data_IF_093584276799
#
_entry.id   IF_093584276799
#
_cell.length_a   1.000
_cell.length_b   1.000
_cell.length_c   1.000
_cell.angle_alpha   90.00
_cell.angle_beta   90.00
_cell.angle_gamma   90.00
#
_symmetry.space_group_name_H-M   'P 1'
#
loop_
_entity.id
_entity.type
_entity.pdbx_description
1 polymer ?
#
# COMPACT_ATOMS: atom_id res chain seq x y z
N UNK A 1 -4.00 -1.24 8.64
CA UNK A 1 -4.92 -2.64 8.35
C UNK A 1 -3.99 -3.78 8.77
N UNK A 2 -2.42 -3.59 7.23
CA UNK A 2 -1.78 -5.11 7.80
C UNK A 2 -2.50 -6.51 7.50
N UNK A 3 -1.39 -7.33 8.86
CA UNK A 3 -2.49 -8.62 8.37
C UNK A 3 -3.96 -8.85 9.13
N UNK A 4 -4.32 -8.10 9.30
CA UNK A 4 -6.53 -7.74 10.08
C UNK A 4 -6.87 -7.86 8.29
N UNK A 5 -6.27 -7.71 7.36
CA UNK A 5 -7.30 -7.41 6.38
C UNK A 5 -7.32 -9.26 5.38
N UNK A 6 -6.40 -9.92 6.01
CA UNK A 6 -6.27 -11.65 5.76
C UNK A 6 -7.11 -12.54 7.04
N UNK A 7 -6.51 -12.08 7.88
CA UNK A 7 -7.00 -12.90 9.20
C UNK A 7 -8.12 -12.75 9.81
N UNK A 8 -8.56 -11.56 9.85
CA UNK A 8 -9.91 -11.34 10.31
C UNK A 8 -10.99 -10.58 9.58
N UNK A 9 -10.87 -10.84 7.88
CA UNK A 9 -11.63 -10.18 7.21
C UNK A 9 -12.88 -10.74 7.10
N UNK A 10 -12.98 -11.87 7.92
CA UNK A 10 -14.97 -12.39 8.20
C UNK A 10 -15.94 -11.65 9.35
N UNK A 11 -15.16 -11.00 9.69
CA UNK A 11 -15.70 -9.58 10.62
C UNK A 11 -16.41 -8.88 9.83
N UNK A 12 -16.06 -8.67 8.58
CA UNK A 12 -16.23 -7.16 7.71
C UNK A 12 -17.13 -7.51 7.05
N UNK A 13 -18.03 -6.62 6.04
CA UNK A 13 -18.39 -6.50 5.23
C UNK A 13 -17.42 -6.53 4.50
N UNK A 14 -17.76 -6.54 3.11
CA UNK A 14 -17.01 -6.71 1.71
C UNK A 14 -17.63 -5.95 0.55
N UNK A 15 -16.74 -4.87 0.00
CA UNK A 15 -17.21 -4.51 -1.41
C UNK A 15 -17.01 -4.47 -2.25
N UNK A 16 -16.77 -4.17 -3.18
CA UNK A 16 -15.97 -4.20 -4.58
C UNK A 16 -14.83 -3.12 -4.65
N UNK A 17 -14.13 -3.19 -5.22
CA UNK A 17 -12.71 -2.12 -5.92
C UNK A 17 -13.26 -0.53 -5.26
N UNK A 18 -14.20 -0.12 -6.67
CA UNK A 18 -14.97 0.58 -6.98
C UNK A 18 -15.84 2.05 -5.58
N UNK A 19 -16.27 0.64 -4.83
CA UNK A 19 -16.82 1.84 -3.75
C UNK A 19 -15.56 2.66 -2.90
N UNK A 20 -14.25 2.24 -3.24
CA UNK A 20 -13.42 3.04 -2.50
C UNK A 20 -12.33 3.35 -3.41
N UNK A 21 -13.11 4.58 -4.83
CA UNK A 21 -12.07 5.04 -5.85
C UNK A 21 -11.72 6.16 -5.17
N UNK A 22 -12.85 7.03 -4.39
CA UNK A 22 -13.07 8.45 -4.31
C UNK A 22 -12.25 8.86 -3.21
N UNK A 23 -11.40 7.62 -2.43
CA UNK A 23 -10.47 8.21 -1.03
C UNK A 23 -9.07 8.00 -1.44
N UNK A 24 -8.82 9.48 -1.54
CA UNK A 24 -7.09 9.65 -1.26
C UNK A 24 -6.30 9.97 -0.06
N UNK A 25 -4.68 9.06 -0.12
CA UNK A 25 -4.45 9.15 0.82
C UNK A 25 -3.52 10.33 0.80
N UNK A 26 -3.63 11.42 0.19
CA UNK A 26 -2.85 12.59 0.54
C UNK A 26 -2.96 12.74 2.22
N UNK A 27 -4.00 13.07 2.71
CA UNK A 27 -3.75 13.20 4.05
C UNK A 27 -3.30 12.14 4.94
N UNK A 28 -2.98 11.13 4.77
CA UNK A 28 -2.79 9.85 5.57
C UNK A 28 -0.99 10.00 5.07
N UNK A 29 -0.61 10.45 4.00
CA UNK A 29 0.74 10.27 3.60
C UNK A 29 1.38 11.42 4.33
N UNK A 30 0.56 12.50 4.33
CA UNK A 30 1.16 13.78 4.97
C UNK A 30 0.81 14.06 6.32
N UNK A 31 0.30 13.16 6.93
CA UNK A 31 0.63 13.49 8.58
C UNK A 31 1.26 13.89 9.45
N UNK A 32 1.56 14.77 10.12
CA UNK A 32 3.06 15.78 10.92
C UNK A 32 3.21 14.85 11.82
N UNK A 33 2.25 13.64 12.52
CA UNK A 33 2.48 13.15 14.47
C UNK A 33 2.30 12.18 14.07
N UNK A 34 2.34 11.08 13.09
CA UNK A 34 2.26 9.65 12.87
C UNK A 34 2.92 9.07 11.59
N UNK A 35 4.62 9.22 12.45
CA UNK A 35 5.59 8.50 11.47
C UNK A 35 6.37 7.53 12.24
N UNK A 36 6.56 6.11 11.00
CA UNK A 36 7.92 5.23 11.42
C UNK A 36 9.25 5.29 10.85
N UNK A 37 10.17 4.33 11.51
CA UNK A 37 11.44 4.47 10.60
C UNK A 37 11.16 3.09 10.97
N UNK A 38 11.46 2.23 10.04
CA UNK A 38 11.70 0.65 10.48
C UNK A 38 13.15 0.40 10.12
N UNK A 39 13.63 -0.72 10.28
CA UNK A 39 15.17 -1.51 10.47
C UNK A 39 15.77 -1.51 9.26
N UNK A 40 15.04 -0.82 7.90
CA UNK A 40 15.67 -0.81 6.58
C UNK A 40 16.14 1.03 6.54
N UNK A 41 15.87 1.67 7.11
CA UNK A 41 15.67 3.18 7.23
C UNK A 41 14.29 3.97 6.68
N UNK A 42 13.52 2.92 6.03
CA UNK A 42 12.72 3.83 5.08
C UNK A 42 12.00 4.38 6.07
N UNK A 43 11.35 5.72 5.62
CA UNK A 43 10.39 6.46 6.58
C UNK A 43 8.72 6.62 6.12
N UNK A 44 8.45 5.83 7.15
CA UNK A 44 6.84 4.75 7.02
C UNK A 44 6.19 6.21 7.35
N UNK A 45 5.14 6.78 6.58
CA UNK A 45 3.97 7.56 6.64
C UNK A 45 3.02 6.31 7.38
N UNK A 46 2.11 7.36 7.95
CA UNK A 46 1.00 7.07 9.11
C UNK A 46 1.04 5.79 9.39
N UNK A 47 0.07 4.71 8.92
CA UNK A 47 -0.32 3.70 9.37
C UNK A 47 -0.06 2.90 8.12
N UNK A 48 1.03 3.55 6.90
CA UNK A 48 1.06 2.76 5.77
C UNK A 48 2.63 2.00 5.67
N UNK A 49 2.10 1.14 6.12
CA UNK A 49 3.66 0.23 6.33
C UNK A 49 4.05 -0.82 4.73
N UNK A 50 5.37 -0.94 4.54
CA UNK A 50 5.30 -1.06 3.20
C UNK A 50 5.74 -0.20 2.42
N UNK A 51 5.58 0.99 2.47
CA UNK A 51 5.50 2.62 1.94
C UNK A 51 7.19 3.40 2.37
N UNK A 52 7.71 3.51 2.09
CA UNK A 52 9.22 4.47 2.21
C UNK A 52 8.66 5.77 1.30
N UNK A 53 8.94 7.28 2.19
CA UNK A 53 8.64 8.35 1.37
C UNK A 53 10.64 8.60 1.21
N UNK A 54 11.23 7.63 1.65
CA UNK A 54 13.03 8.23 1.44
C UNK A 54 13.55 7.41 2.37
N UNK A 55 14.74 7.46 3.01
CA UNK A 55 15.95 7.32 3.91
C UNK A 55 15.73 8.13 4.88
N UNK A 56 15.32 8.11 6.06
CA UNK A 56 15.21 8.59 7.17
C UNK A 56 16.68 8.72 7.75
N UNK A 57 17.94 8.14 7.17
CA UNK A 57 19.05 8.80 7.49
C UNK A 57 19.34 10.10 6.96
N UNK A 58 18.62 10.94 6.00
CA UNK A 58 18.57 12.11 5.23
C UNK A 58 17.26 12.30 4.99
N UNK A 59 16.71 12.75 7.02
CA UNK A 59 15.29 13.41 6.91
C UNK A 59 15.39 15.12 6.13
N UNK A 60 16.05 16.21 5.75
CA UNK A 60 16.27 16.99 5.63
C UNK A 60 16.02 16.90 4.25
N UNK A 61 15.60 16.04 3.38
CA UNK A 61 15.56 15.60 1.73
C UNK A 61 14.09 15.07 1.76
N UNK A 62 13.44 14.94 2.93
CA UNK A 62 12.22 13.96 2.76
C UNK A 62 11.39 15.63 3.97
N UNK A 63 11.83 16.26 4.27
CA UNK A 63 10.82 17.45 5.05
C UNK A 63 11.17 18.66 4.55
N UNK A 64 12.01 18.99 2.93
CA UNK A 64 11.47 19.86 2.48
C UNK A 64 10.81 19.20 1.14
N UNK A 65 9.99 17.56 1.19
CA UNK A 65 8.98 17.80 0.28
C UNK A 65 9.60 16.56 -0.13
N UNK A 66 8.20 15.77 -0.94
CA UNK A 66 8.80 14.36 -1.68
C UNK A 66 8.56 14.87 -3.12
N UNK A 67 9.46 14.60 -3.76
CA UNK A 67 8.83 14.42 -5.42
C UNK A 67 8.41 13.35 -5.63
N UNK A 68 7.02 13.53 -6.94
CA UNK A 68 6.69 12.26 -7.15
C UNK A 68 6.84 11.99 -8.38
N UNK A 69 7.79 12.54 -9.05
CA UNK A 69 8.15 12.09 -10.00
C UNK A 69 8.40 11.18 -11.24
N UNK A 70 9.38 10.44 -10.06
CA UNK A 70 9.36 8.84 -9.89
C UNK A 70 9.35 7.95 -8.99
N UNK A 71 7.57 8.38 -8.61
CA UNK A 71 7.24 7.68 -7.51
C UNK A 71 5.74 7.48 -8.03
N UNK A 72 5.53 6.66 -8.72
CA UNK A 72 4.29 6.68 -9.63
C UNK A 72 2.92 5.89 -8.55
N UNK A 73 3.87 4.93 -7.63
CA UNK A 73 2.07 4.84 -6.56
C UNK A 73 1.69 5.80 -5.50
N UNK A 74 3.17 6.30 -5.38
CA UNK A 74 2.84 7.92 -4.40
C UNK A 74 1.66 8.18 -4.86
N UNK A 75 2.02 9.06 -6.42
CA UNK A 75 1.51 10.13 -7.11
C UNK A 75 0.00 9.59 -7.07
N UNK A 76 -0.07 8.32 -7.56
CA UNK A 76 -1.84 7.64 -7.43
C UNK A 76 -2.10 7.67 -6.23
N UNK A 77 -2.13 7.36 -5.24
CA UNK A 77 -2.18 7.10 -3.74
C UNK A 77 -2.50 8.68 -3.32
N UNK A 78 -1.58 9.74 -3.50
CA UNK A 78 -1.93 10.75 -2.74
C UNK A 78 -3.20 11.88 -4.42
N UNK A 79 -3.56 11.21 -5.32
CA UNK A 79 -4.66 11.44 -6.11
C UNK A 79 -5.94 10.55 -5.77
N UNK A 80 -6.19 9.27 -5.78
CA UNK A 80 -7.38 8.63 -5.36
C UNK A 80 -6.65 6.79 -5.09
N UNK A 81 -7.62 5.96 -4.82
CA UNK A 81 -7.73 4.75 -4.71
C UNK A 81 -8.07 4.32 -6.29
N UNK A 82 -8.60 5.55 -6.83
CA UNK A 82 -9.33 4.84 -8.38
C UNK A 82 -8.19 4.85 -9.27
N UNK A 83 -6.72 6.12 -8.74
CA UNK A 83 -6.11 6.08 -9.95
C UNK A 83 -4.79 4.90 -9.49
N UNK A 84 -4.37 4.77 -8.38
CA UNK A 84 -4.12 3.33 -8.22
C UNK A 84 -4.59 2.12 -8.22
N UNK A 85 -5.70 1.67 -8.55
CA UNK A 85 -6.34 1.28 -9.11
C UNK A 85 -6.01 0.99 -10.99
N UNK A 86 -6.60 2.10 -11.46
CA UNK A 86 -6.25 1.93 -12.76
C UNK A 86 -4.88 1.84 -13.61
N UNK A 87 -3.65 2.59 -12.47
CA UNK A 87 -2.24 2.17 -12.60
C UNK A 87 -1.87 0.89 -12.70
N UNK A 88 -2.19 0.05 -11.87
CA UNK A 88 -2.25 -1.40 -11.25
C UNK A 88 -2.64 -2.00 -12.58
N UNK A 89 -3.99 -1.96 -13.09
CA UNK A 89 -4.96 -2.74 -14.16
C UNK A 89 -4.30 -2.21 -15.61
N UNK A 90 -4.27 -0.96 -15.76
CA UNK A 90 -3.79 -0.83 -16.71
C UNK A 90 -2.19 -0.80 -16.98
N UNK A 91 -1.29 -0.97 -16.36
CA UNK A 91 -0.43 -0.71 -16.31
C UNK A 91 0.29 -2.01 -16.14
N UNK A 92 0.12 -2.94 -15.35
CA UNK A 92 -0.08 -4.06 -14.97
C UNK A 92 -0.26 -5.25 -14.18
N UNK A 93 -1.35 -5.59 -15.15
CA UNK A 93 -2.27 -6.43 -15.05
C UNK A 93 -2.82 -7.02 -13.62
N UNK A 94 -2.97 -6.36 -12.78
CA UNK A 94 -3.41 -6.50 -11.40
C UNK A 94 -4.78 -7.09 -11.46
N UNK A 95 -5.22 -7.77 -10.49
CA UNK A 95 -6.82 -8.09 -10.75
C UNK A 95 -7.07 -7.83 -9.67
N UNK A 96 -8.84 -7.53 -9.53
CA UNK A 96 -9.35 -7.56 -8.26
C UNK A 96 -9.48 -8.84 -7.47
N UNK A 97 -10.19 -8.84 -6.39
CA UNK A 97 -10.08 -9.83 -5.66
C UNK A 97 -11.63 -9.87 -5.84
N UNK A 98 -12.14 -11.60 -6.62
CA UNK A 98 -13.33 -11.51 -6.57
C UNK A 98 -14.66 -11.47 -5.14
N UNK A 99 -14.01 -12.04 -4.23
CA UNK A 99 -14.50 -12.19 -2.97
C UNK A 99 -14.95 -10.15 -2.48
N UNK A 100 -14.03 -9.53 -2.93
CA UNK A 100 -13.77 -7.64 -2.55
C UNK A 100 -12.91 -7.52 -1.67
N UNK A 101 -13.14 -6.31 -1.03
CA UNK A 101 -12.33 -5.75 0.29
C UNK A 101 -13.10 -5.23 1.16
N UNK A 102 -12.66 -5.26 2.41
CA UNK A 102 -13.43 -4.63 3.75
C UNK A 102 -13.16 -3.37 3.97
N UNK A 103 -12.00 -2.55 3.27
CA UNK A 103 -11.67 -1.35 3.54
C UNK A 103 -10.54 -0.35 2.44
N UNK A 104 -10.55 0.70 2.41
CA UNK A 104 -9.94 1.09 1.51
C UNK A 104 -8.63 0.75 1.16
N UNK A 105 -7.81 0.54 2.64
CA UNK A 105 -6.60 -0.02 2.92
C UNK A 105 -6.65 -1.17 2.91
N UNK A 106 -7.38 -2.45 2.65
CA UNK A 106 -7.38 -3.73 2.39
C UNK A 106 -6.77 -3.65 0.60
N UNK A 107 -8.15 -2.60 0.09
CA UNK A 107 -7.38 -2.29 -1.63
C UNK A 107 -5.90 -2.19 -2.02
N UNK A 108 -5.67 -1.16 -1.30
CA UNK A 108 -4.64 -0.25 -1.49
C UNK A 108 -3.46 -1.08 -1.49
N UNK A 109 -3.25 -2.03 0.10
CA UNK A 109 -2.23 -2.99 0.21
C UNK A 109 -2.78 -4.12 -1.00
N UNK A 110 -3.37 -4.77 -1.30
CA UNK A 110 -3.44 -5.79 -1.96
C UNK A 110 -2.98 -5.58 -3.86
N UNK A 111 -3.27 -4.15 -4.12
CA UNK A 111 -2.27 -3.46 -5.30
C UNK A 111 -1.01 -3.28 -4.93
N UNK A 112 -0.44 -2.93 -3.93
CA UNK A 112 0.85 -2.71 -3.25
C UNK A 112 1.91 -4.36 -3.06
N UNK A 113 1.03 -5.34 -2.97
CA UNK A 113 1.29 -6.72 -2.72
C UNK A 113 1.92 -7.14 -4.56
N UNK A 114 0.80 -7.06 -5.25
CA UNK A 114 0.58 -7.39 -6.40
C UNK A 114 2.15 -6.19 -7.27
N UNK A 115 2.01 -5.25 -6.85
CA UNK A 115 2.97 -4.49 -7.68
C UNK A 115 4.49 -4.29 -7.09
N UNK A 116 4.60 -4.89 -5.55
CA UNK A 116 5.94 -5.22 -5.56
C UNK A 116 6.50 -6.54 -5.38
N UNK A 117 5.21 -7.32 -5.33
CA UNK A 117 6.29 -9.00 -5.34
C UNK A 117 6.19 -9.33 -7.30
N UNK A 118 4.94 -8.79 -7.59
CA UNK A 118 5.35 -9.90 -9.19
C UNK A 118 5.62 -8.87 -10.51
N UNK A 119 5.40 -7.09 -10.02
CA UNK A 119 6.26 -6.78 -10.78
C UNK A 119 7.00 -6.05 -10.59
N UNK A 120 7.90 -5.22 -9.48
CA UNK A 120 8.95 -4.71 -8.79
C UNK A 120 9.04 -3.55 -9.53
N UNK A 121 10.22 -2.76 -9.91
CA UNK A 121 11.09 -1.73 -10.11
C UNK A 121 10.41 -0.23 -9.27
N UNK A 122 9.16 -0.21 -8.14
CA UNK A 122 8.81 0.56 -7.44
C UNK A 122 9.93 0.92 -5.83
N UNK A 123 10.52 2.14 -6.33
CA UNK A 123 11.32 2.15 -4.69
C UNK A 123 10.66 2.46 -3.89
N UNK A 124 9.48 2.99 -4.09
CA UNK A 124 8.42 3.79 -2.75
C UNK A 124 7.65 2.64 -2.15
N UNK A 125 7.76 1.36 -2.72
CA UNK A 125 6.92 0.01 -1.99
C UNK A 125 8.18 -0.60 -1.24
N UNK A 126 8.73 -0.15 -0.17
CA UNK A 126 10.04 -0.88 1.01
C UNK A 126 9.37 -1.17 2.13
N UNK A 127 10.31 -2.14 2.82
CA UNK A 127 10.95 -3.04 2.35
C UNK A 127 10.43 -4.21 1.57
N UNK A 128 11.10 -4.61 0.70
CA UNK A 128 9.78 -6.40 -0.03
C UNK A 128 9.87 -6.82 1.19
N UNK A 129 10.65 -7.59 2.47
CA UNK A 129 9.92 -7.92 2.99
C UNK A 129 9.03 -8.03 3.87
N UNK A 130 8.33 -6.66 4.08
CA UNK A 130 6.88 -6.61 4.45
C UNK A 130 5.99 -7.39 3.94
N UNK A 131 5.88 -7.41 2.30
CA UNK A 131 5.40 -8.21 1.28
C UNK A 131 5.58 -8.97 1.35
N UNK A 132 6.51 -9.91 0.95
CA UNK A 132 6.72 -11.33 0.91
C UNK A 132 6.02 -12.12 2.45
N UNK A 133 6.35 -11.70 3.84
CA UNK A 133 5.65 -12.22 4.99
C UNK A 133 4.19 -11.67 4.63
N UNK A 134 3.51 -10.73 4.46
CA UNK A 134 2.06 -10.53 4.14
C UNK A 134 1.59 -11.69 3.37
N UNK A 135 2.45 -11.92 1.71
CA UNK A 135 1.74 -13.10 1.10
C UNK A 135 2.16 -14.28 1.89
N UNK A 136 2.71 -14.72 2.64
CA UNK A 136 3.05 -16.35 3.86
C UNK A 136 1.47 -15.86 4.46
N UNK A 137 1.38 -15.23 4.95
CA UNK A 137 0.07 -14.89 6.09
C UNK A 137 -1.16 -14.78 4.91
N UNK A 138 -1.35 -14.31 3.58
CA UNK A 138 -2.64 -14.25 2.94
C UNK A 138 -2.37 -15.30 2.49
N UNK A 139 -1.43 -16.35 1.90
CA UNK A 139 -1.55 -17.97 1.86
C UNK A 139 -1.97 -18.86 2.78
N UNK A 140 -1.86 -18.76 3.99
CA UNK A 140 -1.81 -19.66 4.97
C UNK A 140 -3.39 -19.21 5.40
N UNK A 141 -3.84 -17.94 5.75
CA UNK A 141 -5.61 -17.77 5.55
C UNK A 141 -6.16 -18.38 4.84
N UNK A 142 -6.02 -18.38 3.70
CA UNK A 142 -6.66 -19.10 2.11
C UNK A 142 -6.56 -21.16 2.25
N UNK A 143 -5.32 -21.50 2.75
CA UNK A 143 -5.22 -23.03 3.16
C UNK A 143 -6.10 -23.50 4.07
N UNK A 144 -6.70 -22.30 4.83
CA UNK A 144 -7.96 -23.03 6.16
C UNK A 144 -9.31 -23.03 5.84
N UNK A 145 -9.23 -22.93 4.37
CA UNK A 145 -11.07 -22.17 3.76
C UNK A 145 -11.12 -23.63 3.17
#
# INVERSE_FOLDING_TARGET
>A
MGRLVYTLHRLYERRPAKAFFGVSCLGELTRPWHVHVDCYYNYVPGYCAGISLGDARRLEEITGGVDLGDKPVLAALAESLGELYKLAVEGYGYRELESGYISPCHLCLDIRVHLALEVGGFKELQPLEFYRLLSEVRESAMGHA
#
